data_IF_111721489244
#
_entry.id   IF_111721489244
#
_cell.length_a   1.000
_cell.length_b   1.000
_cell.length_c   1.000
_cell.angle_alpha   90.00
_cell.angle_beta   90.00
_cell.angle_gamma   90.00
#
_symmetry.space_group_name_H-M   'P 1'
#
loop_
_entity.id
_entity.type
_entity.pdbx_description
1 polymer ?
#
# COMPACT_ATOMS: atom_id res chain seq x y z
N UNK A 1 0.69 -31.44 17.86
CA UNK A 1 1.66 -30.76 16.92
C UNK A 1 2.56 -29.88 18.10
N UNK A 2 4.02 -29.77 17.74
CA UNK A 2 4.34 -29.10 18.69
C UNK A 2 4.57 -28.14 18.88
N UNK A 3 4.71 -26.53 19.74
CA UNK A 3 4.25 -25.77 19.96
C UNK A 3 5.58 -24.68 18.52
N UNK A 4 6.79 -25.39 18.81
CA UNK A 4 8.15 -25.25 17.94
C UNK A 4 7.83 -25.57 16.84
N UNK A 5 6.58 -26.39 15.96
CA UNK A 5 6.60 -26.49 14.43
C UNK A 5 5.80 -25.24 14.39
N UNK A 6 4.67 -24.86 15.16
CA UNK A 6 4.24 -23.63 14.50
C UNK A 6 4.42 -22.33 14.71
N UNK A 7 5.79 -22.21 16.14
CA UNK A 7 6.40 -21.07 15.59
C UNK A 7 7.44 -21.21 14.74
N UNK A 8 7.94 -22.29 13.63
CA UNK A 8 8.70 -21.84 12.72
C UNK A 8 7.49 -21.99 11.77
N UNK A 9 6.27 -22.19 11.23
CA UNK A 9 5.39 -22.03 10.06
C UNK A 9 5.49 -20.72 10.20
N UNK A 10 4.98 -20.00 11.58
CA UNK A 10 4.69 -18.79 11.60
C UNK A 10 5.77 -17.71 11.04
N UNK A 11 6.79 -17.85 11.63
CA UNK A 11 8.25 -17.07 11.31
C UNK A 11 8.07 -17.34 9.70
N UNK A 12 8.42 -18.45 9.20
CA UNK A 12 8.39 -18.48 7.88
C UNK A 12 7.17 -17.53 6.86
N UNK A 13 6.39 -17.83 7.31
CA UNK A 13 5.18 -17.04 7.12
C UNK A 13 5.25 -15.19 6.81
N UNK A 14 5.50 -14.81 8.12
CA UNK A 14 6.38 -13.62 7.98
C UNK A 14 6.94 -13.04 7.32
N UNK A 15 8.21 -14.24 6.96
CA UNK A 15 9.32 -13.43 6.22
C UNK A 15 8.89 -13.59 4.91
N UNK A 16 7.66 -14.63 4.57
CA UNK A 16 7.36 -14.45 2.83
C UNK A 16 6.09 -12.97 2.63
N UNK A 17 5.94 -12.60 3.71
CA UNK A 17 5.11 -10.90 3.95
C UNK A 17 5.44 -9.76 3.31
N UNK A 18 7.04 -9.37 3.73
CA UNK A 18 7.82 -8.17 3.26
C UNK A 18 9.00 -8.27 2.84
N UNK A 19 9.74 -8.09 1.39
CA UNK A 19 10.57 -7.84 1.00
C UNK A 19 11.15 -6.40 1.32
N UNK A 20 12.54 -6.76 1.78
CA UNK A 20 13.31 -5.22 2.01
C UNK A 20 14.52 -5.63 1.35
N UNK A 21 14.73 -4.28 -0.04
CA UNK A 21 16.15 -4.47 -0.66
C UNK A 21 16.02 -3.24 -0.84
N UNK A 22 17.62 -3.37 -0.93
CA UNK A 22 18.61 -2.15 -0.82
C UNK A 22 18.59 -1.30 -2.67
N UNK A 23 18.15 0.12 -2.82
CA UNK A 23 17.39 0.62 -4.01
C UNK A 23 19.48 1.11 -4.83
N UNK A 24 19.43 0.61 -6.29
CA UNK A 24 20.67 1.01 -6.54
C UNK A 24 20.78 2.48 -6.71
N UNK A 25 21.84 3.25 -5.98
CA UNK A 25 21.68 4.71 -5.66
C UNK A 25 22.10 4.80 -4.10
N UNK A 26 21.75 4.25 -3.48
CA UNK A 26 21.07 4.28 -2.30
C UNK A 26 19.58 4.38 -1.81
N UNK A 27 19.35 4.05 -0.40
CA UNK A 27 18.06 3.55 0.09
C UNK A 27 17.69 2.49 -0.14
N UNK A 28 16.16 2.34 0.07
CA UNK A 28 15.87 0.67 0.33
C UNK A 28 14.72 0.99 -0.50
N UNK A 29 14.01 -0.22 -0.83
CA UNK A 29 12.85 -0.26 -1.19
C UNK A 29 12.38 -1.71 -0.44
N UNK A 30 10.83 -1.54 0.12
CA UNK A 30 10.16 -2.25 1.15
C UNK A 30 9.06 -2.22 -0.16
N UNK A 31 8.38 -3.81 -0.33
CA UNK A 31 7.22 -4.03 -0.19
C UNK A 31 6.38 -5.62 0.51
N UNK A 32 5.48 -4.90 0.59
CA UNK A 32 4.61 -5.66 1.51
C UNK A 32 3.13 -6.38 0.54
N UNK A 33 3.45 -7.55 0.24
CA UNK A 33 2.17 -8.56 -0.33
C UNK A 33 0.88 -9.40 0.73
N UNK A 34 -0.35 -9.03 0.96
CA UNK A 34 -1.10 -9.61 1.38
C UNK A 34 -1.25 -11.31 0.99
N UNK A 35 -1.52 -12.02 1.67
CA UNK A 35 -1.30 -13.66 1.65
C UNK A 35 -1.94 -14.45 0.44
N UNK A 36 -3.16 -13.63 0.26
CA UNK A 36 -4.02 -14.24 -0.91
C UNK A 36 -3.82 -13.46 -2.10
N UNK A 37 -2.85 -12.63 -1.99
CA UNK A 37 -2.56 -11.31 -3.54
C UNK A 37 -3.77 -9.97 -3.55
N UNK A 38 -4.41 -10.21 -3.10
CA UNK A 38 -5.53 -9.29 -3.00
C UNK A 38 -4.77 -7.67 -2.84
N UNK A 39 -3.84 -7.37 -1.48
CA UNK A 39 -3.50 -5.76 -1.89
C UNK A 39 -1.87 -6.37 -1.77
N UNK A 40 -1.07 -5.25 -2.14
CA UNK A 40 0.43 -4.99 -2.41
C UNK A 40 0.48 -3.24 -2.27
N UNK A 41 1.73 -3.14 -1.23
CA UNK A 41 2.45 -2.07 -0.99
C UNK A 41 3.87 -2.22 -1.50
N UNK A 42 4.04 -0.87 -2.26
CA UNK A 42 5.84 -0.84 -2.56
C UNK A 42 6.03 0.39 -1.83
N UNK A 43 6.99 0.36 -1.37
CA UNK A 43 7.56 1.75 -1.18
C UNK A 43 8.81 1.94 -1.19
N UNK A 44 9.26 2.92 -1.59
CA UNK A 44 10.97 3.07 -2.16
C UNK A 44 11.21 4.59 -2.21
N UNK A 45 12.81 4.54 -0.86
CA UNK A 45 13.51 5.84 -1.14
C UNK A 45 14.53 5.89 -2.00
N UNK A 46 14.11 7.07 -2.54
CA UNK A 46 15.29 7.38 -3.61
C UNK A 46 15.88 8.69 -3.26
N UNK A 47 17.19 9.38 -3.96
CA UNK A 47 17.38 10.59 -3.95
C UNK A 47 16.98 11.31 -5.22
N UNK A 48 16.56 12.73 -4.63
CA UNK A 48 16.36 13.38 -6.12
C UNK A 48 17.60 14.07 -6.97
N UNK A 49 17.62 14.66 -7.47
CA UNK A 49 18.58 15.44 -8.48
C UNK A 49 19.45 16.30 -7.62
N UNK A 50 18.66 16.77 -7.00
CA UNK A 50 19.79 17.85 -5.63
C UNK A 50 20.09 17.08 -4.09
N UNK A 51 20.12 15.72 -4.12
CA UNK A 51 21.15 14.85 -3.67
C UNK A 51 19.83 15.00 -2.82
N UNK A 52 18.24 15.54 -2.46
CA UNK A 52 17.46 14.77 -1.55
C UNK A 52 16.57 13.78 -1.06
N UNK A 53 16.34 13.19 0.07
CA UNK A 53 15.65 11.78 -0.03
C UNK A 53 14.17 12.17 -0.35
N UNK A 54 13.45 11.68 -1.53
CA UNK A 54 12.21 11.28 -1.63
C UNK A 54 11.63 9.90 -1.69
N UNK A 55 10.20 9.60 -0.90
CA UNK A 55 9.49 8.38 -0.81
C UNK A 55 9.19 8.46 -2.23
N UNK A 56 8.74 7.40 -2.92
CA UNK A 56 7.61 7.08 -3.78
C UNK A 56 7.03 5.47 -3.24
N UNK A 57 5.82 6.15 -3.40
CA UNK A 57 5.03 4.60 -3.22
C UNK A 57 3.93 4.25 -3.88
N UNK A 58 3.74 2.97 -4.19
CA UNK A 58 2.27 2.53 -4.89
C UNK A 58 1.55 1.69 -3.85
N UNK A 59 0.22 1.74 -4.18
CA UNK A 59 -0.58 0.37 -2.85
C UNK A 59 -1.33 0.43 -4.11
N UNK A 60 -1.68 -0.94 -4.44
CA UNK A 60 -3.18 -1.78 -4.79
C UNK A 60 -3.62 -2.95 -4.03
N UNK A 61 -4.88 -2.99 -4.26
CA UNK A 61 -6.12 -3.55 -3.43
C UNK A 61 -6.91 -3.97 -4.64
N UNK A 62 -7.18 -4.89 -4.66
CA UNK A 62 -8.40 -5.85 -5.13
C UNK A 62 -9.55 -6.21 -3.69
N UNK A 63 -10.78 -5.11 -4.19
CA UNK A 63 -12.00 -5.96 -3.48
C UNK A 63 -12.59 -7.26 -4.06
N UNK A 64 -12.78 -7.78 -3.20
CA UNK A 64 -14.25 -9.03 -3.24
C UNK A 64 -15.42 -8.50 -3.50
N UNK A 65 -16.22 -9.07 -4.31
CA UNK A 65 -17.71 -9.42 -3.99
C UNK A 65 -18.36 -9.04 -2.93
N UNK A 66 -19.39 -8.03 -2.37
CA UNK A 66 -20.22 -7.36 -3.17
C UNK A 66 -19.73 -6.10 -3.88
N UNK A 67 -18.23 -5.55 -3.38
CA UNK A 67 -17.72 -4.44 -3.36
C UNK A 67 -16.81 -4.64 -4.80
N UNK A 68 -16.96 -5.60 -5.65
CA UNK A 68 -15.78 -6.16 -6.57
C UNK A 68 -15.44 -4.58 -7.58
N UNK A 69 -13.72 -4.40 -7.41
CA UNK A 69 -13.06 -3.55 -7.95
C UNK A 69 -11.48 -3.75 -7.63
N UNK A 70 -10.57 -2.68 -7.81
CA UNK A 70 -9.39 -2.41 -8.00
C UNK A 70 -9.02 -1.38 -8.21
N UNK A 71 -8.36 -0.89 -6.71
CA UNK A 71 -8.12 0.54 -6.18
C UNK A 71 -5.91 0.35 -6.29
N UNK A 72 -5.50 1.61 -6.97
CA UNK A 72 -4.27 1.80 -7.40
C UNK A 72 -4.24 3.37 -6.65
N UNK A 73 -2.63 3.70 -5.52
CA UNK A 73 -2.74 4.44 -5.55
C UNK A 73 -1.17 4.75 -5.59
N UNK A 74 -0.86 6.08 -6.16
CA UNK A 74 0.65 6.00 -6.62
C UNK A 74 0.96 7.75 -5.96
N UNK A 75 1.86 7.40 -4.98
CA UNK A 75 2.19 9.35 -3.75
C UNK A 75 3.67 9.06 -4.31
N UNK A 76 4.23 10.17 -4.09
CA UNK A 76 5.62 10.65 -3.34
C UNK A 76 5.40 12.15 -2.93
N UNK A 77 6.48 12.03 -2.00
CA UNK A 77 7.47 12.44 -1.31
C UNK A 77 8.44 13.10 -0.84
N UNK A 78 8.76 14.35 -0.88
CA UNK A 78 10.76 14.66 -1.30
C UNK A 78 10.40 16.52 -0.31
N UNK A 79 11.63 16.96 -0.98
CA UNK A 79 11.72 18.36 -0.72
C UNK A 79 10.83 19.36 -1.63
N UNK A 80 10.36 19.05 -2.45
CA UNK A 80 9.04 19.15 -3.21
C UNK A 80 7.48 18.94 -2.73
N UNK A 81 7.58 18.28 -2.49
CA UNK A 81 6.40 17.89 -1.21
C UNK A 81 5.32 16.99 -1.25
N UNK A 82 4.61 16.89 -1.30
CA UNK A 82 3.51 15.76 -1.52
C UNK A 82 2.61 15.79 -2.82
N UNK A 83 2.62 14.47 -3.50
CA UNK A 83 1.70 14.12 -4.79
C UNK A 83 1.18 12.56 -4.26
N UNK A 84 -0.45 13.08 -4.42
CA UNK A 84 -1.12 11.37 -4.92
C UNK A 84 -1.61 11.19 -5.74
N UNK A 85 -1.49 10.54 -6.71
CA UNK A 85 -2.81 10.21 -7.86
C UNK A 85 -3.41 8.71 -6.96
N UNK A 86 -4.80 8.76 -7.62
CA UNK A 86 -5.41 7.24 -7.20
C UNK A 86 -6.24 6.90 -8.46
N UNK A 87 -6.66 5.85 -8.60
CA UNK A 87 -7.97 5.11 -9.89
C UNK A 87 -8.50 3.96 -9.30
N UNK A 88 -9.50 3.78 -9.60
CA UNK A 88 -10.71 2.68 -9.11
C UNK A 88 -11.60 2.62 -10.45
N UNK A 89 -11.51 0.75 -10.39
CA UNK A 89 -12.22 0.35 -10.94
C UNK A 89 -12.50 -0.50 -10.85
N UNK A 90 -14.25 -0.81 -10.96
CA UNK A 90 -14.97 -1.28 -10.44
C UNK A 90 -14.93 -2.57 -11.36
N UNK A 91 -15.25 -3.77 -10.75
CA UNK A 91 -15.55 -5.15 -11.19
C UNK A 91 -17.02 -5.05 -12.25
N UNK A 92 -17.13 -5.22 -13.29
CA UNK A 92 -18.07 -5.59 -13.99
C UNK A 92 -19.22 -6.05 -14.01
N UNK A 93 -19.41 -7.26 -12.96
CA UNK A 93 -20.44 -7.48 -12.43
C UNK A 93 -21.66 -6.89 -12.09
N UNK A 94 -22.83 -6.63 -13.23
CA UNK A 94 -23.93 -5.94 -12.38
C UNK A 94 -24.47 -6.62 -10.96
N UNK A 95 -23.94 -6.38 -9.94
CA UNK A 95 -25.04 -6.63 -8.71
C UNK A 95 -25.87 -5.69 -9.00
N UNK A 96 -27.48 -5.79 -8.82
CA UNK A 96 -28.51 -5.23 -8.53
C UNK A 96 -28.18 -4.20 -7.21
N UNK A 97 -27.93 -2.62 -8.06
CA UNK A 97 -27.44 -1.54 -6.88
C UNK A 97 -28.73 -1.56 -5.97
N UNK A 98 -28.41 -2.06 -5.01
CA UNK A 98 -29.12 -1.74 -3.85
C UNK A 98 -28.75 -0.42 -2.81
N UNK A 99 -29.00 0.73 -3.63
CA UNK A 99 -28.63 1.90 -3.37
C UNK A 99 -27.78 2.13 -2.50
N UNK A 100 -27.08 2.24 -1.70
CA UNK A 100 -25.96 2.76 -0.92
C UNK A 100 -24.60 3.42 -1.72
N UNK A 101 -25.16 4.44 -1.95
CA UNK A 101 -23.77 5.67 -1.72
C UNK A 101 -22.74 5.29 -1.33
N UNK A 102 -21.69 4.99 -1.31
CA UNK A 102 -20.34 5.04 -0.75
C UNK A 102 -20.21 6.64 -0.63
N UNK A 103 -19.92 7.23 0.44
CA UNK A 103 -18.78 8.39 0.57
C UNK A 103 -17.74 7.99 0.30
N UNK A 104 -16.69 8.75 -0.92
CA UNK A 104 -15.85 8.65 -0.33
C UNK A 104 -15.57 9.76 0.27
N UNK A 105 -14.71 9.18 1.72
CA UNK A 105 -14.58 10.42 2.65
C UNK A 105 -13.07 10.81 1.88
N UNK A 106 -13.21 11.64 1.54
CA UNK A 106 -12.09 12.78 1.26
C UNK A 106 -11.19 12.87 2.63
N UNK A 107 -9.70 11.95 2.66
CA UNK A 107 -9.30 12.13 3.83
C UNK A 107 -8.92 13.84 4.09
N UNK A 108 -9.45 14.40 4.70
CA UNK A 108 -9.00 15.84 5.12
C UNK A 108 -7.49 16.16 5.48
N UNK A 109 -7.48 17.53 4.74
CA UNK A 109 -5.69 17.85 4.49
C UNK A 109 -4.92 17.69 5.92
N UNK A 110 -5.42 17.75 7.04
CA UNK A 110 -5.20 17.66 8.82
C UNK A 110 -5.17 16.26 8.93
N UNK A 111 -5.08 14.96 8.39
CA UNK A 111 -5.53 13.75 8.50
C UNK A 111 -4.02 13.41 9.25
N UNK A 112 -3.08 13.39 8.76
CA UNK A 112 -1.49 13.50 8.49
C UNK A 112 -0.61 13.90 9.62
N UNK A 113 -1.36 15.22 10.95
CA UNK A 113 -0.97 15.87 11.74
C UNK A 113 -0.62 14.76 12.84
N UNK A 114 0.36 14.10 13.10
CA UNK A 114 1.02 13.03 14.22
C UNK A 114 0.98 14.16 15.35
N UNK A 115 0.61 14.42 16.43
CA UNK A 115 0.95 15.25 17.22
C UNK A 115 2.34 14.11 17.87
N UNK A 116 3.58 14.57 18.01
CA UNK A 116 4.15 14.50 18.88
C UNK A 116 3.92 15.11 20.48
N UNK A 117 3.85 14.48 21.44
CA UNK A 117 3.53 14.66 22.78
C UNK A 117 4.59 14.07 23.39
#
# INVERSE_FOLDING_TARGET
MSSRIISVWVFVLCLNLFDLTPAIGGGYQLQISHPDGSAFRQESVIEDADGNSQVEGEIRQVFSEPHGGSLAVFYKTGSVGYRVQFSFTKSSTPMLAKNGTFPIKRIGVNALKTTAG
#
